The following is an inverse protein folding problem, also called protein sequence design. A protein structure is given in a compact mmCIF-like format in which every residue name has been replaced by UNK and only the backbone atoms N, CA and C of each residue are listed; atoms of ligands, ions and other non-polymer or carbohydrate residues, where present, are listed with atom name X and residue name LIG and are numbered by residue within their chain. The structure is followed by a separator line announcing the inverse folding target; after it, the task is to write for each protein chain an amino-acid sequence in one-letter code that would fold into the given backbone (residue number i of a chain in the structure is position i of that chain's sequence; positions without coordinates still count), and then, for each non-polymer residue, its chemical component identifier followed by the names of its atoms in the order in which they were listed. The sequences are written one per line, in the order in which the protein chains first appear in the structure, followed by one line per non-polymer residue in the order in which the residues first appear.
data_IF_672632896116
#
_entry.id   IF_672632896116
#
_cell.length_a   1.000
_cell.length_b   1.000
_cell.length_c   1.000
_cell.angle_alpha   90.00
_cell.angle_beta   90.00
_cell.angle_gamma   90.00
#
_symmetry.space_group_name_H-M   'P 1'
#
loop_
_entity.id
_entity.type
_entity.pdbx_description
1 polymer ?
#
# COMPACT_ATOMS: atom_id res chain seq x y z
N UNK A 1 39.11 -18.39 -47.13
CA UNK A 1 38.82 -16.24 -46.89
C UNK A 1 38.69 -16.35 -45.60
N UNK A 2 39.65 -16.60 -44.46
CA UNK A 2 38.45 -17.05 -43.07
C UNK A 2 38.52 -15.36 -42.83
N UNK A 3 37.45 -14.99 -42.54
CA UNK A 3 37.28 -13.35 -41.48
C UNK A 3 37.55 -13.64 -40.53
N UNK A 4 38.41 -12.29 -40.26
CA UNK A 4 39.15 -11.73 -39.26
C UNK A 4 38.37 -11.44 -38.02
N UNK A 5 37.46 -11.68 -37.52
CA UNK A 5 36.45 -11.42 -37.16
C UNK A 5 36.86 -11.25 -35.24
N UNK A 6 37.94 -12.16 -34.55
CA UNK A 6 38.71 -12.26 -33.48
C UNK A 6 39.08 -10.85 -33.50
N UNK A 7 40.28 -10.20 -34.39
CA UNK A 7 41.22 -9.45 -33.89
C UNK A 7 39.94 -7.96 -34.37
N UNK A 8 38.66 -8.11 -34.39
CA UNK A 8 37.89 -6.83 -34.45
C UNK A 8 37.30 -6.66 -33.44
N UNK A 9 36.99 -7.86 -32.24
CA UNK A 9 36.30 -7.48 -31.22
C UNK A 9 37.33 -7.35 -29.82
N UNK A 10 38.45 -7.34 -30.18
CA UNK A 10 39.40 -7.37 -29.13
C UNK A 10 39.82 -6.28 -29.17
N UNK A 11 40.10 -5.06 -30.12
CA UNK A 11 40.66 -3.78 -30.28
C UNK A 11 39.03 -3.01 -29.83
N UNK A 12 37.60 -3.55 -30.62
CA UNK A 12 36.77 -2.58 -30.08
C UNK A 12 36.21 -2.71 -28.10
N UNK A 13 36.76 -3.80 -27.82
CA UNK A 13 37.33 -3.80 -26.48
C UNK A 13 37.97 -3.04 -25.48
N UNK A 14 39.30 -3.19 -26.28
CA UNK A 14 40.27 -2.08 -25.60
C UNK A 14 39.91 -0.40 -25.53
N UNK A 15 39.40 -0.02 -26.41
CA UNK A 15 39.73 1.30 -26.66
C UNK A 15 38.04 1.83 -25.86
N UNK A 16 37.05 0.96 -25.82
CA UNK A 16 36.08 1.44 -25.63
C UNK A 16 35.75 0.95 -23.71
N UNK A 17 36.54 0.24 -23.49
CA UNK A 17 36.20 0.11 -21.85
C UNK A 17 35.62 0.29 -21.01
N UNK A 18 35.72 1.96 -20.95
CA UNK A 18 35.38 2.72 -19.91
C UNK A 18 33.78 3.04 -20.35
N UNK A 19 33.58 3.11 -21.09
CA UNK A 19 32.16 3.46 -22.17
C UNK A 19 31.65 2.16 -22.01
N UNK A 20 31.76 0.84 -22.02
CA UNK A 20 31.37 -0.40 -21.49
C UNK A 20 31.10 -0.25 -19.84
N UNK A 21 32.08 -0.25 -19.28
CA UNK A 21 32.01 0.01 -17.66
C UNK A 21 31.19 1.01 -17.73
N UNK A 22 30.48 2.35 -17.89
CA UNK A 22 30.17 3.15 -17.34
C UNK A 22 28.66 3.02 -17.96
N UNK A 23 28.39 2.22 -18.67
CA UNK A 23 26.89 1.67 -18.97
C UNK A 23 26.47 0.79 -18.25
N UNK A 24 27.13 -0.28 -18.07
CA UNK A 24 26.75 -1.02 -17.00
C UNK A 24 26.78 -0.56 -15.46
N UNK A 25 27.58 0.11 -15.31
CA UNK A 25 27.48 1.33 -13.72
C UNK A 25 25.75 1.74 -14.01
N UNK A 26 25.14 2.41 -14.92
CA UNK A 26 24.31 3.26 -15.41
C UNK A 26 23.04 2.61 -15.37
N UNK A 27 23.31 1.21 -15.91
CA UNK A 27 22.01 0.46 -16.18
C UNK A 27 22.20 -0.49 -14.64
N UNK A 28 22.79 -0.55 -13.87
CA UNK A 28 22.63 -1.13 -12.55
C UNK A 28 22.31 0.13 -11.04
N UNK A 29 22.47 1.46 -11.29
CA UNK A 29 21.69 2.34 -10.85
C UNK A 29 20.46 2.29 -11.30
N UNK A 30 20.19 2.75 -12.41
CA UNK A 30 18.72 2.44 -12.80
C UNK A 30 17.69 1.37 -12.16
N UNK A 31 18.44 0.50 -12.28
CA UNK A 31 18.12 -0.64 -11.63
C UNK A 31 17.78 -0.41 -10.11
N UNK A 32 18.69 -0.30 -9.69
CA UNK A 32 18.70 0.04 -7.85
C UNK A 32 17.44 1.04 -7.85
N UNK A 33 17.39 2.27 -8.69
CA UNK A 33 16.78 3.55 -8.37
C UNK A 33 14.85 2.88 -8.48
N UNK A 34 14.81 1.65 -9.87
CA UNK A 34 13.44 1.39 -10.03
C UNK A 34 13.13 0.22 -8.86
N UNK A 35 13.85 -0.42 -8.13
CA UNK A 35 13.79 -1.23 -6.73
C UNK A 35 13.31 -0.14 -5.82
N UNK A 36 13.67 0.99 -5.44
CA UNK A 36 13.92 1.98 -5.19
C UNK A 36 12.17 2.49 -4.84
N UNK A 37 11.70 2.74 -6.20
CA UNK A 37 10.49 3.86 -6.57
C UNK A 37 9.22 2.20 -6.51
N UNK A 38 9.48 1.03 -6.12
CA UNK A 38 8.92 -0.03 -5.97
C UNK A 38 8.43 -0.21 -4.69
N UNK A 39 8.90 0.17 -3.66
CA UNK A 39 7.74 0.47 -2.41
C UNK A 39 6.29 0.93 -2.41
N UNK A 40 5.81 2.13 -3.11
CA UNK A 40 4.15 2.25 -2.71
C UNK A 40 3.60 2.69 -3.91
N UNK A 41 2.81 1.57 -5.09
CA UNK A 41 1.54 1.59 -5.44
C UNK A 41 0.87 0.48 -4.69
N UNK A 42 0.04 0.69 -3.28
CA UNK A 42 -0.60 -0.07 -2.87
C UNK A 42 -2.07 -0.30 -4.14
N UNK A 43 -1.99 -1.28 -4.75
CA UNK A 43 -3.29 -1.44 -5.66
C UNK A 43 -4.00 -1.35 -3.94
N UNK A 44 -5.29 -0.44 -3.90
CA UNK A 44 -5.90 -0.56 -3.10
C UNK A 44 -6.93 -1.66 -3.20
N UNK A 45 -7.49 -1.88 -4.37
CA UNK A 45 -8.59 -2.74 -5.35
C UNK A 45 -8.09 -4.73 -4.58
N UNK A 46 -7.06 -4.92 -4.22
CA UNK A 46 -7.09 -6.45 -4.10
C UNK A 46 -7.86 -7.07 -3.10
N UNK A 47 -8.93 -7.70 -2.82
CA UNK A 47 -9.44 -9.00 -2.29
C UNK A 47 -9.00 -8.99 -0.59
N UNK A 48 -8.52 -8.03 -0.01
CA UNK A 48 -8.55 -8.30 1.43
C UNK A 48 -9.61 -7.25 2.64
N UNK A 49 -10.64 -8.28 3.09
CA UNK A 49 -11.31 -7.19 4.01
C UNK A 49 -11.07 -6.17 4.85
N UNK A 50 -11.17 -4.99 4.47
CA UNK A 50 -10.34 -3.51 5.16
C UNK A 50 -11.38 -3.74 6.73
N UNK A 51 -12.34 -4.47 7.14
CA UNK A 51 -12.96 -4.29 7.94
C UNK A 51 -13.59 -5.68 8.54
N UNK A 52 -13.22 -6.75 9.82
CA UNK A 52 -13.66 -7.46 10.25
C UNK A 52 -14.85 -7.44 11.14
N UNK A 53 -16.11 -7.31 11.06
CA UNK A 53 -17.19 -7.35 12.24
C UNK A 53 -16.85 -8.81 13.56
N UNK A 54 -17.02 -8.05 14.33
CA UNK A 54 -16.57 -9.23 15.99
C UNK A 54 -17.17 -8.97 16.91
N UNK A 55 -17.76 -9.32 17.83
CA UNK A 55 -18.20 -8.88 19.46
C UNK A 55 -17.34 -9.17 20.82
N UNK A 56 -17.20 -8.20 21.30
CA UNK A 56 -16.54 -7.53 22.75
C UNK A 56 -17.04 -6.94 23.91
N UNK A 57 -17.41 -8.37 25.15
CA UNK A 57 -18.33 -7.32 26.22
C UNK A 57 -19.85 -7.37 25.56
N UNK A 58 -20.41 -8.21 24.93
CA UNK A 58 -21.70 -7.81 24.33
C UNK A 58 -22.01 -6.67 23.37
N UNK A 59 -20.53 -5.97 22.92
CA UNK A 59 -20.91 -4.79 22.15
C UNK A 59 -20.41 -5.58 20.60
N UNK A 60 -20.55 -4.97 19.47
CA UNK A 60 -20.71 -4.91 17.96
C UNK A 60 -19.21 -4.89 18.08
N UNK A 61 -18.26 -4.79 17.37
CA UNK A 61 -17.38 -4.48 17.32
C UNK A 61 -16.80 -4.42 15.42
N UNK A 62 -15.95 -3.11 15.26
CA UNK A 62 -14.71 -2.83 14.13
C UNK A 62 -13.51 -3.30 14.58
N UNK A 63 -12.54 -4.58 13.94
CA UNK A 63 -11.15 -4.34 13.67
C UNK A 63 -11.27 -4.36 12.37
N UNK A 64 -10.02 -3.71 12.45
CA UNK A 64 -9.52 -2.57 11.04
C UNK A 64 -7.79 -2.93 10.63
N UNK A 65 -7.81 -4.71 11.14
CA UNK A 65 -6.09 -4.89 11.04
C UNK A 65 -5.20 -4.36 9.67
N UNK A 66 -5.90 -4.80 8.41
CA UNK A 66 -5.69 -4.66 7.29
C UNK A 66 -5.14 -2.94 7.07
N UNK A 67 -6.08 -1.43 7.46
CA UNK A 67 -5.55 -0.68 7.65
C UNK A 67 -5.00 -0.32 8.73
N UNK A 68 -4.45 -0.59 10.08
CA UNK A 68 -3.39 -0.26 10.48
C UNK A 68 -2.16 -0.20 10.09
N UNK A 69 -1.89 -2.05 9.14
CA UNK A 69 -0.57 -2.03 8.67
C UNK A 69 -0.30 -1.32 7.40
N UNK A 70 -0.83 -0.55 6.51
CA UNK A 70 -0.89 0.09 5.64
C UNK A 70 -1.31 1.76 6.20
N UNK A 71 -1.36 2.26 7.30
CA UNK A 71 -1.71 3.50 8.14
C UNK A 71 -1.05 4.12 7.87
N UNK A 72 0.61 4.06 7.46
CA UNK A 72 1.40 5.20 6.97
C UNK A 72 1.02 5.94 5.60
N UNK A 73 0.47 4.94 4.95
CA UNK A 73 0.00 5.56 3.87
C UNK A 73 -0.96 6.39 3.69
N UNK A 74 -2.09 6.52 4.54
CA UNK A 74 -3.22 6.60 4.46
C UNK A 74 -3.31 8.09 5.57
N UNK A 75 -3.92 9.04 4.94
CA UNK A 75 -3.91 10.47 5.55
C UNK A 75 -5.22 10.28 6.24
N UNK A 76 -6.36 9.51 5.83
CA UNK A 76 -7.92 9.80 6.54
C UNK A 76 -8.50 8.54 6.29
N UNK A 77 -9.10 7.84 7.60
CA UNK A 77 -9.97 7.13 7.18
C UNK A 77 -11.49 7.13 7.46
N UNK A 78 -12.91 7.30 6.48
CA UNK A 78 -14.23 7.65 6.67
C UNK A 78 -14.82 6.75 6.74
N UNK A 79 -16.14 6.69 7.66
CA UNK A 79 -16.73 5.60 7.68
C UNK A 79 -18.53 6.05 8.26
N UNK A 80 -19.15 5.56 7.59
CA UNK A 80 -20.37 5.47 7.51
C UNK A 80 -21.28 4.35 8.19
N UNK A 81 -22.30 4.63 9.02
CA UNK A 81 -23.36 3.34 9.45
C UNK A 81 -24.90 3.19 8.82
N UNK A 82 -25.24 2.28 8.41
CA UNK A 82 -26.40 2.48 7.95
C UNK A 82 -26.57 2.88 6.56
N UNK A 83 -27.67 3.74 6.44
CA UNK A 83 -27.73 4.88 5.14
C UNK A 83 -26.92 5.98 5.21
N UNK A 84 -26.23 6.07 6.63
CA UNK A 84 -25.60 7.16 6.17
C UNK A 84 -24.33 7.53 5.47
N UNK A 85 -24.00 8.59 4.65
CA UNK A 85 -22.80 8.58 4.20
C UNK A 85 -21.14 8.72 4.92
N UNK A 86 -20.23 7.81 4.41
CA UNK A 86 -19.08 8.03 5.53
C UNK A 86 -17.74 9.24 5.63
N UNK A 87 -18.88 10.08 6.69
CA UNK A 87 -18.52 11.20 7.32
C UNK A 87 -17.84 11.07 8.40
N UNK A 88 -18.20 10.07 8.96
CA UNK A 88 -17.32 9.60 10.57
C UNK A 88 -15.92 9.30 10.15
N UNK A 89 -14.81 9.75 10.92
CA UNK A 89 -13.31 9.80 11.09
C UNK A 89 -13.25 8.75 11.81
N UNK A 90 -12.72 7.20 11.04
CA UNK A 90 -12.05 6.35 11.53
C UNK A 90 -10.40 6.42 12.38
N UNK A 91 -10.18 6.93 13.52
CA UNK A 91 -9.04 7.23 13.54
C UNK A 91 -8.07 6.46 13.83
N UNK A 92 -7.14 5.72 13.06
CA UNK A 92 -5.65 4.76 12.72
C UNK A 92 -4.74 5.29 13.88
N UNK A 93 -4.18 4.17 14.52
CA UNK A 93 -2.68 4.32 15.23
C UNK A 93 -1.71 5.69 14.55
N UNK A 94 -0.91 5.84 15.06
CA UNK A 94 0.19 6.89 15.00
C UNK A 94 0.98 5.68 14.05
N UNK A 95 1.59 5.97 12.73
CA UNK A 95 2.43 5.21 12.19
C UNK A 95 4.02 4.77 12.95
N UNK A 96 4.31 5.70 13.29
CA UNK A 96 5.87 5.66 14.41
C UNK A 96 5.48 4.81 15.37
N UNK A 97 4.50 4.46 16.04
CA UNK A 97 4.33 4.05 17.13
C UNK A 97 3.64 2.69 17.17
N UNK A 98 4.45 1.65 18.55
CA UNK A 98 3.35 0.71 18.56
C UNK A 98 2.41 0.62 18.74
N UNK A 99 0.73 -0.24 18.48
CA UNK A 99 -0.49 -0.08 17.99
C UNK A 99 -0.46 -1.12 19.40
N UNK A 100 -1.59 -0.12 20.40
CA UNK A 100 -2.57 -1.06 21.85
C UNK A 100 -3.38 -1.59 21.26
N UNK A 101 -3.53 -2.54 21.75
CA UNK A 101 -4.67 -3.18 21.44
C UNK A 101 -6.16 -2.32 21.70
N UNK A 102 -6.51 -1.54 22.40
CA UNK A 102 -7.37 -0.59 22.56
C UNK A 102 -7.84 0.09 20.97
N UNK A 103 -6.53 0.39 20.33
CA UNK A 103 -6.49 1.22 19.27
C UNK A 103 -6.73 0.33 17.94
N UNK A 104 -7.05 -1.08 18.23
CA UNK A 104 -7.08 -1.93 16.68
C UNK A 104 -8.54 -2.08 15.96
N UNK A 105 -9.25 -1.94 17.27
CA UNK A 105 -10.86 -2.10 16.81
C UNK A 105 -11.94 -0.50 17.41
N UNK A 106 -12.98 -0.37 16.68
CA UNK A 106 -14.07 0.64 17.68
C UNK A 106 -15.10 -0.24 17.55
N UNK A 107 -16.00 0.02 18.58
CA UNK A 107 -17.34 -0.37 19.15
C UNK A 107 -18.33 0.49 18.27
N UNK A 108 -19.22 -0.15 17.68
CA UNK A 108 -20.02 0.57 17.04
C UNK A 108 -21.13 0.20 17.40
N UNK A 109 -22.70 0.79 17.53
CA UNK A 109 -23.67 0.71 17.44
C UNK A 109 -24.69 -0.61 16.95
N UNK A 110 -25.07 -0.96 18.47
CA UNK A 110 -25.11 -2.74 18.37
C UNK A 110 -26.61 -2.81 17.06
N UNK A 111 -27.52 -1.70 16.84
CA UNK A 111 -27.95 -1.35 15.37
C UNK A 111 -27.51 -1.16 14.04
N UNK A 112 -26.47 -1.65 14.17
CA UNK A 112 -25.58 -1.54 12.95
C UNK A 112 -26.35 -2.82 11.90
N UNK A 113 -26.59 -2.45 10.73
CA UNK A 113 -26.50 -3.90 9.77
C UNK A 113 -25.73 -3.39 8.69
N UNK A 114 -25.05 -1.99 8.55
CA UNK A 114 -24.48 -2.10 7.46
C UNK A 114 -23.09 -0.96 7.89
N UNK A 115 -21.61 -0.86 7.61
CA UNK A 115 -20.61 0.35 7.34
C UNK A 115 -20.27 0.14 5.77
N UNK A 116 -20.47 1.35 5.62
CA UNK A 116 -19.67 2.12 4.20
C UNK A 116 -18.33 2.94 4.52
N UNK A 117 -17.11 2.37 4.06
CA UNK A 117 -15.96 3.35 4.48
C UNK A 117 -14.89 3.60 3.16
N UNK A 118 -14.40 4.79 3.55
CA UNK A 118 -13.89 5.38 1.94
C UNK A 118 -12.42 5.35 2.95
N UNK A 119 -11.06 5.54 2.06
CA UNK A 119 -9.63 5.76 2.04
C UNK A 119 -9.14 7.12 1.29
N UNK A 120 -8.60 8.06 1.97
CA UNK A 120 -8.16 8.92 1.49
C UNK A 120 -6.93 9.10 1.81
N UNK A 121 -5.94 8.88 1.11
CA UNK A 121 -4.10 8.45 1.06
C UNK A 121 -3.63 9.79 1.03
N UNK A 122 -2.36 9.57 1.84
CA UNK A 122 -1.44 11.10 1.44
C UNK A 122 -0.93 11.83 0.00
N UNK A 123 -1.41 10.91 -1.06
CA UNK A 123 -1.04 11.99 -2.07
C UNK A 123 -2.29 12.61 -2.64
N UNK A 124 -3.42 12.39 -1.79
CA UNK A 124 -4.64 12.50 -1.76
C UNK A 124 -5.69 11.77 -2.54
N UNK A 125 -4.87 10.83 -3.30
CA UNK A 125 -5.75 9.87 -3.88
C UNK A 125 -6.89 9.36 -3.06
N UNK A 126 -8.14 9.05 -3.19
CA UNK A 126 -9.67 8.57 -2.68
C UNK A 126 -9.74 6.90 -3.65
N UNK A 127 -10.15 6.48 -2.63
CA UNK A 127 -10.52 5.07 -2.78
C UNK A 127 -12.13 5.57 -3.24
N UNK A 128 -12.94 4.39 -4.02
CA UNK A 128 -14.19 4.33 -4.13
C UNK A 128 -14.69 3.87 -2.69
N UNK A 129 -16.05 3.91 -2.46
CA UNK A 129 -16.80 3.13 -1.19
C UNK A 129 -16.68 2.33 -1.44
N UNK A 130 -16.33 1.55 0.02
CA UNK A 130 -16.63 -0.15 0.02
C UNK A 130 -17.94 0.00 1.10
N UNK A 131 -19.01 -1.11 1.40
CA UNK A 131 -19.71 -1.60 1.96
C UNK A 131 -19.30 -3.08 2.51
N UNK A 132 -20.04 -2.57 3.80
CA UNK A 132 -19.46 -4.41 4.27
C UNK A 132 -21.24 -4.35 5.35
N UNK A 133 -21.55 -5.83 5.58
CA UNK A 133 -22.47 -6.22 5.91
C UNK A 133 -22.58 -6.96 7.62
N UNK A 134 -23.61 -6.35 8.52
CA UNK A 134 -22.85 -7.28 9.46
C UNK A 134 -24.03 -8.32 9.05
N UNK A 135 -23.62 -9.38 10.28
CA UNK A 135 -24.25 -11.07 9.68
C UNK A 135 -25.27 -11.24 10.90
#
# INVERSE_FOLDING_TARGET
MTLNIDGKISKILKNNKYIILFTIILTTLFFLLFLLKSNHKQNTTSKESWLVFDSQDSNLIIRFEYLIEIRCSIKEVRYGINEAQPNNILVLPMCNKQVEDIERFRIIPPSTKKVSIKIILNDGTSSDIREYFVN
#
